data_IF_287578200649
#
_entry.id   IF_287578200649
#
_cell.length_a   1.000
_cell.length_b   1.000
_cell.length_c   1.000
_cell.angle_alpha   90.00
_cell.angle_beta   90.00
_cell.angle_gamma   90.00
#
_symmetry.space_group_name_H-M   'P 1'
#
loop_
_entity.id
_entity.type
_entity.pdbx_description
1 polymer ?
#
# COMPACT_ATOMS: atom_id res chain seq x y z
N UNK A 1 20.27 2.57 6.89
CA UNK A 1 19.76 3.71 6.53
C UNK A 1 18.31 3.69 6.59
N UNK A 2 17.08 3.96 6.95
CA UNK A 2 16.31 4.29 7.19
C UNK A 2 15.54 4.96 5.84
N UNK A 3 14.14 3.66 5.07
CA UNK A 3 13.79 4.12 4.08
C UNK A 3 12.42 5.39 4.18
N UNK A 4 12.13 5.34 5.39
CA UNK A 4 11.26 6.78 6.11
C UNK A 4 11.59 7.10 7.39
N UNK A 5 10.63 8.14 7.18
CA UNK A 5 11.13 8.84 8.79
C UNK A 5 10.50 8.61 10.05
N UNK A 6 11.13 8.52 10.64
CA UNK A 6 11.31 7.28 12.02
C UNK A 6 10.10 8.04 12.71
N UNK A 7 9.29 6.96 14.00
CA UNK A 7 8.51 7.28 14.36
C UNK A 7 8.44 8.55 15.32
N UNK A 8 7.75 9.73 15.57
CA UNK A 8 7.80 10.92 16.57
C UNK A 8 8.33 12.25 15.53
N UNK A 9 9.02 12.12 13.85
CA UNK A 9 9.39 12.90 12.98
C UNK A 9 8.03 13.81 12.78
N UNK A 10 8.73 15.02 12.78
CA UNK A 10 7.10 16.08 12.39
C UNK A 10 6.18 15.47 11.25
N UNK A 11 6.89 14.96 9.94
CA UNK A 11 5.95 14.39 9.17
C UNK A 11 5.18 13.02 9.33
N UNK A 12 6.05 12.08 10.58
CA UNK A 12 5.73 11.18 10.69
C UNK A 12 4.15 11.50 12.06
N UNK A 13 4.61 12.78 12.31
CA UNK A 13 3.29 13.16 13.72
C UNK A 13 1.75 13.95 12.75
N UNK A 14 2.07 14.65 11.33
CA UNK A 14 1.21 14.83 10.98
C UNK A 14 0.50 13.89 10.29
N UNK A 15 0.50 13.00 9.54
CA UNK A 15 0.51 11.50 9.23
C UNK A 15 -0.70 11.23 10.05
N UNK A 16 0.29 10.58 11.72
CA UNK A 16 -0.72 10.18 12.91
C UNK A 16 -2.08 11.24 12.59
N UNK A 17 -1.98 12.65 12.73
CA UNK A 17 -2.66 13.34 13.12
C UNK A 17 -4.19 13.32 11.97
N UNK A 18 -3.39 13.52 10.65
CA UNK A 18 -4.25 13.04 10.00
C UNK A 18 -5.13 11.73 9.51
N UNK A 19 -4.59 10.98 9.80
CA UNK A 19 -5.52 9.58 10.01
C UNK A 19 -6.46 9.81 11.61
N UNK A 20 -5.93 10.29 12.31
CA UNK A 20 -7.06 10.33 13.65
C UNK A 20 -8.12 10.98 13.50
N UNK A 21 -7.68 12.06 12.30
CA UNK A 21 -8.79 13.25 12.02
C UNK A 21 -10.17 12.44 11.13
N UNK A 22 -9.50 11.65 10.61
CA UNK A 22 -10.11 10.77 9.59
C UNK A 22 -11.50 9.85 10.18
N UNK A 23 -10.55 8.99 11.16
CA UNK A 23 -11.46 8.35 11.83
C UNK A 23 -12.52 8.93 12.82
N UNK A 24 -11.85 10.38 13.64
CA UNK A 24 -13.38 11.19 13.77
C UNK A 24 -14.43 11.14 12.88
N UNK A 25 -14.28 11.23 11.37
CA UNK A 25 -15.34 10.99 10.52
C UNK A 25 -15.59 9.90 10.20
N UNK A 26 -15.27 8.49 10.65
CA UNK A 26 -15.59 7.32 10.26
C UNK A 26 -14.72 6.97 9.15
N UNK A 27 -13.59 7.87 8.65
CA UNK A 27 -13.04 7.29 7.35
C UNK A 27 -11.69 6.55 7.38
N UNK A 28 -11.70 5.32 7.36
CA UNK A 28 -10.66 4.19 8.04
C UNK A 28 -10.12 4.19 6.85
N UNK A 29 -8.77 4.13 6.96
CA UNK A 29 -7.73 4.32 5.48
C UNK A 29 -7.42 2.67 5.46
N UNK A 30 -7.52 2.13 4.83
CA UNK A 30 -6.83 0.71 4.85
C UNK A 30 -6.19 0.24 4.03
N UNK A 31 -4.65 -0.09 3.69
CA UNK A 31 -3.66 -0.38 3.06
C UNK A 31 -3.80 -2.03 2.51
N UNK A 32 -3.92 -2.45 1.37
CA UNK A 32 -3.78 -3.76 1.19
C UNK A 32 -2.13 -3.84 0.72
N UNK A 33 -1.35 -4.80 1.00
CA UNK A 33 -0.23 -4.93 -0.10
C UNK A 33 -0.38 -6.55 -0.31
N UNK A 34 0.28 -6.78 -1.58
CA UNK A 34 -0.06 -7.74 -2.35
C UNK A 34 2.00 -8.49 -2.58
N UNK A 35 2.33 -9.59 -1.94
CA UNK A 35 3.71 -10.01 -2.16
C UNK A 35 3.39 -11.32 -2.74
N UNK A 36 3.73 -11.80 -3.66
CA UNK A 36 4.11 -13.02 -4.36
C UNK A 36 5.54 -13.24 -4.50
N UNK A 37 5.91 -14.57 -3.98
CA UNK A 37 7.10 -14.90 -3.83
C UNK A 37 7.76 -14.08 -2.06
N UNK A 38 9.06 -14.96 -1.99
CA UNK A 38 9.87 -14.43 -0.66
C UNK A 38 11.11 -13.69 -1.32
N UNK A 39 11.34 -12.85 -2.20
CA UNK A 39 12.36 -11.95 -2.64
C UNK A 39 12.71 -11.19 -1.20
N UNK A 40 13.80 -11.10 -1.01
CA UNK A 40 14.09 -10.57 0.12
C UNK A 40 14.04 -8.94 -0.15
N UNK A 41 14.04 -8.30 -1.63
CA UNK A 41 13.76 -6.76 -1.30
C UNK A 41 11.85 -6.47 -1.36
N UNK A 42 10.95 -7.64 -1.55
CA UNK A 42 9.78 -7.28 -1.18
C UNK A 42 9.35 -7.60 0.40
N UNK A 43 10.20 -8.29 0.73
CA UNK A 43 10.22 -8.97 2.25
C UNK A 43 10.02 -7.52 3.06
N UNK A 44 11.88 -6.71 3.44
CA UNK A 44 12.00 -5.34 3.16
C UNK A 44 11.18 -4.83 3.06
N UNK A 45 10.92 -4.28 2.06
CA UNK A 45 9.96 -3.39 1.27
C UNK A 45 8.40 -3.27 2.63
N UNK A 46 8.00 -4.37 2.61
CA UNK A 46 6.63 -4.79 3.15
C UNK A 46 6.90 -4.28 4.23
N UNK A 47 7.88 -5.01 5.41
CA UNK A 47 8.28 -5.10 6.67
C UNK A 47 8.47 -3.43 7.10
N UNK A 48 9.16 -2.43 6.48
CA UNK A 48 9.52 -1.22 6.70
C UNK A 48 8.02 -0.75 6.77
N UNK A 49 7.16 -0.89 5.27
CA UNK A 49 5.80 -0.07 5.49
C UNK A 49 4.87 -0.57 6.60
N UNK A 50 4.65 -2.01 6.57
CA UNK A 50 3.48 -2.43 8.24
C UNK A 50 4.05 -1.51 9.06
N UNK A 51 5.66 -1.11 9.64
CA UNK A 51 5.78 -0.46 10.36
C UNK A 51 5.45 0.67 10.69
N UNK A 52 5.86 1.54 9.46
CA UNK A 52 5.38 2.80 9.15
C UNK A 52 3.74 3.08 9.40
N UNK A 53 3.14 1.92 9.04
CA UNK A 53 1.71 2.23 8.84
C UNK A 53 0.76 1.72 10.09
N UNK A 54 1.32 1.23 11.07
CA UNK A 54 1.40 0.90 12.22
C UNK A 54 1.29 2.52 13.35
N UNK A 55 2.41 3.12 12.86
CA UNK A 55 2.78 4.19 13.79
C UNK A 55 1.92 5.50 13.25
N UNK A 56 1.20 5.08 11.92
CA UNK A 56 0.25 5.86 11.48
C UNK A 56 -1.14 5.62 11.65
N UNK A 57 -1.11 4.61 12.10
CA UNK A 57 -2.63 4.44 12.57
C UNK A 57 -3.63 3.70 11.17
N UNK A 58 -2.78 2.95 10.55
CA UNK A 58 -3.35 3.09 8.99
C UNK A 58 -3.58 1.17 9.28
N UNK A 59 -4.68 0.50 8.94
CA UNK A 59 -4.50 -0.61 8.91
C UNK A 59 -3.68 -1.26 7.28
N UNK A 60 -3.61 -2.29 7.87
CA UNK A 60 -3.00 -2.89 6.38
C UNK A 60 -2.84 -4.52 6.16
N UNK A 61 -3.84 -4.67 5.40
CA UNK A 61 -4.29 -6.14 4.88
C UNK A 61 -3.32 -6.42 3.97
N UNK A 62 -2.41 -8.16 4.57
CA UNK A 62 -1.50 -8.55 3.28
C UNK A 62 -2.58 -9.67 2.73
N UNK A 63 -1.61 -9.87 1.39
CA UNK A 63 -1.91 -11.08 0.52
C UNK A 63 -0.51 -11.31 0.41
N UNK A 64 -0.88 -12.81 1.07
CA UNK A 64 0.75 -13.45 0.54
C UNK A 64 0.52 -14.22 -0.17
N UNK A 65 1.07 -14.56 -1.82
CA UNK A 65 1.11 -15.66 -2.27
C UNK A 65 2.38 -16.31 -2.76
N UNK A 66 2.13 -17.70 -2.75
CA UNK A 66 2.97 -18.45 -3.44
C UNK A 66 4.44 -17.83 -4.43
N UNK A 67 5.27 -18.24 -4.82
CA UNK A 67 6.14 -17.78 -6.09
C UNK A 67 5.65 -18.65 -7.28
N UNK A 68 4.96 -19.41 -7.14
CA UNK A 68 3.88 -19.82 -8.46
C UNK A 68 3.07 -19.73 -8.50
N UNK A 69 2.22 -18.66 -8.38
CA UNK A 69 1.26 -18.39 -8.41
C UNK A 69 0.76 -17.59 -9.95
N UNK A 70 0.07 -18.60 -10.52
CA UNK A 70 -0.37 -18.10 -12.55
C UNK A 70 -0.52 -16.93 -12.33
N UNK A 71 -0.34 -16.04 -13.65
CA UNK A 71 -0.80 -15.07 -14.13
C UNK A 71 -2.41 -14.74 -13.59
N UNK A 72 -3.01 -15.59 -14.58
CA UNK A 72 -4.86 -15.97 -14.26
C UNK A 72 -5.07 -15.37 -12.72
N UNK A 73 -4.80 -16.75 -11.84
CA UNK A 73 -4.73 -16.47 -10.47
C UNK A 73 -4.60 -14.92 -9.57
N UNK A 74 -3.30 -14.47 -10.20
CA UNK A 74 -3.07 -13.07 -9.67
C UNK A 74 -4.39 -12.15 -10.06
N UNK A 75 -4.38 -11.86 -11.29
CA UNK A 75 -5.48 -11.28 -11.83
C UNK A 75 -6.88 -11.71 -11.66
N UNK A 76 -7.12 -12.53 -10.83
CA UNK A 76 -8.23 -12.64 -10.08
C UNK A 76 -8.24 -12.00 -8.88
N UNK A 77 -6.91 -12.33 -8.05
CA UNK A 77 -7.00 -11.60 -6.97
C UNK A 77 -7.29 -9.86 -7.02
N UNK A 78 -6.37 -9.19 -8.40
CA UNK A 78 -6.51 -8.10 -8.01
C UNK A 78 -7.85 -7.98 -8.36
N UNK A 79 -9.17 -8.40 -9.28
CA UNK A 79 -10.59 -8.39 -9.02
C UNK A 79 -11.06 -8.00 -8.09
N UNK A 80 -10.55 -9.27 -7.35
CA UNK A 80 -11.45 -9.72 -5.72
C UNK A 80 -11.15 -8.01 -5.26
N UNK A 81 -9.43 -7.67 -4.80
CA UNK A 81 -9.20 -6.33 -4.07
C UNK A 81 -9.91 -5.10 -4.80
N UNK A 82 -10.37 -5.00 -6.47
CA UNK A 82 -10.84 -3.93 -6.81
C UNK A 82 -12.24 -4.36 -6.25
N UNK A 83 -12.96 -4.95 -6.07
CA UNK A 83 -14.54 -5.16 -5.45
C UNK A 83 -14.31 -4.75 -4.32
N UNK A 84 -13.73 -4.88 -3.35
CA UNK A 84 -13.30 -4.75 -1.87
C UNK A 84 -13.20 -3.47 -1.64
N UNK A 85 -14.52 -2.96 -1.36
CA UNK A 85 -14.77 -1.42 -0.50
C UNK A 85 -14.09 -1.02 0.57
N UNK A 86 -14.06 -1.98 1.59
CA UNK A 86 -12.99 -1.99 2.60
C UNK A 86 -11.65 -1.77 2.42
N UNK A 87 -11.03 -1.62 1.21
CA UNK A 87 -9.91 -1.47 0.93
C UNK A 87 -9.84 -0.28 0.30
N UNK A 88 -9.05 0.57 1.12
CA UNK A 88 -8.48 2.24 0.14
C UNK A 88 -7.41 2.15 -1.23
N UNK A 89 -6.53 1.26 -1.17
CA UNK A 89 -5.46 0.70 -1.91
C UNK A 89 -4.67 0.29 -1.93
N UNK A 90 -4.42 -0.77 -3.21
CA UNK A 90 -3.24 -1.70 -3.08
C UNK A 90 -1.75 -1.30 -3.42
N UNK A 91 -0.66 -1.57 -2.92
CA UNK A 91 0.61 -1.71 -3.29
C UNK A 91 1.06 -2.96 -3.37
N UNK A 92 1.93 -2.85 -4.49
CA UNK A 92 2.23 -4.69 -5.12
C UNK A 92 3.26 -4.33 -5.07
N UNK A 93 4.38 -5.26 -3.86
CA UNK A 93 5.63 -5.13 -3.52
C UNK A 93 6.02 -6.20 -4.82
N UNK A 94 7.41 -5.08 -5.06
CA UNK A 94 8.57 -5.60 -6.04
C UNK A 94 9.72 -6.28 -5.48
N UNK A 95 10.48 -7.14 -6.03
CA UNK A 95 9.90 -7.73 -7.72
C UNK A 95 9.01 -8.61 -7.35
N UNK A 96 8.64 -9.02 -8.52
CA UNK A 96 7.35 -10.27 -8.69
C UNK A 96 8.49 -11.31 -9.55
N UNK A 97 7.67 -12.32 -9.27
CA UNK A 97 8.56 -13.55 -9.75
C UNK A 97 8.53 -13.29 -11.28
N UNK A 98 9.43 -13.90 -11.65
CA UNK A 98 9.72 -13.64 -13.41
C UNK A 98 8.60 -13.71 -14.18
N UNK A 99 7.91 -14.64 -13.87
CA UNK A 99 6.22 -15.36 -15.07
C UNK A 99 5.20 -14.62 -14.97
N UNK A 100 5.43 -13.30 -14.08
CA UNK A 100 4.64 -12.12 -13.81
C UNK A 100 4.84 -10.54 -13.86
N UNK A 101 4.05 -10.18 -14.79
CA UNK A 101 4.22 -9.25 -15.35
C UNK A 101 3.51 -7.84 -14.39
N UNK A 102 4.36 -7.32 -13.36
CA UNK A 102 4.34 -5.93 -12.36
C UNK A 102 3.37 -5.35 -12.85
N UNK A 103 3.60 -4.52 -14.22
CA UNK A 103 3.10 -3.18 -14.66
C UNK A 103 1.36 -3.65 -15.47
N UNK A 104 1.34 -5.14 -16.01
CA UNK A 104 0.38 -5.39 -16.85
C UNK A 104 -0.75 -5.84 -15.63
N UNK A 105 -0.30 -6.24 -14.16
CA UNK A 105 -1.02 -6.28 -13.05
C UNK A 105 -1.65 -5.24 -12.67
N UNK A 106 -1.07 -3.72 -12.12
CA UNK A 106 -1.07 -2.90 -11.76
C UNK A 106 -2.29 -1.94 -12.68
N UNK A 107 -2.16 -2.50 -14.24
CA UNK A 107 -3.27 -1.77 -15.11
C UNK A 107 -4.39 -2.42 -14.48
N UNK A 108 -4.40 -3.51 -13.96
CA UNK A 108 -5.53 -4.26 -14.14
C UNK A 108 -6.53 -3.92 -12.11
N UNK A 109 -5.73 -3.20 -11.87
CA UNK A 109 -5.66 -2.10 -10.61
C UNK A 109 -6.69 -0.94 -11.00
N UNK A 110 -7.98 -0.78 -9.94
CA UNK A 110 -8.81 0.29 -10.33
C UNK A 110 -8.14 1.47 -9.92
N UNK A 111 -8.16 2.41 -10.93
CA UNK A 111 -7.34 3.65 -10.47
C UNK A 111 -7.57 4.26 -9.12
N UNK A 112 -8.46 4.21 -8.75
CA UNK A 112 -8.57 4.42 -7.42
C UNK A 112 -8.11 4.00 -6.57
N UNK A 113 -7.52 2.83 -6.10
CA UNK A 113 -6.77 2.40 -5.44
C UNK A 113 -5.27 2.13 -5.93
N UNK A 114 -4.81 2.97 -6.54
CA UNK A 114 -3.37 2.77 -7.49
C UNK A 114 -2.58 4.32 -6.62
N UNK A 115 -1.95 3.62 -6.20
CA UNK A 115 -0.57 4.69 -4.96
C UNK A 115 0.55 4.71 -5.54
N UNK A 116 1.30 3.69 -6.45
CA UNK A 116 2.50 3.57 -6.87
C UNK A 116 3.03 4.49 -7.80
N UNK A 117 1.82 5.65 -7.94
CA UNK A 117 2.88 6.71 -9.21
C UNK A 117 4.48 7.23 -8.62
N UNK A 118 5.51 7.84 -9.03
CA UNK A 118 6.42 8.17 -8.87
C UNK A 118 6.75 8.96 -7.63
N UNK A 119 7.33 8.57 -6.82
CA UNK A 119 7.62 9.74 -5.99
C UNK A 119 8.62 10.67 -6.05
N UNK A 120 7.99 12.15 -5.53
CA UNK A 120 9.01 13.10 -5.84
C UNK A 120 10.14 13.41 -5.18
N UNK A 121 11.66 13.87 -5.99
CA UNK A 121 12.51 13.58 -5.11
C UNK A 121 12.30 14.30 -4.17
N UNK A 122 13.14 13.73 -2.95
CA UNK A 122 13.82 14.69 -1.93
C UNK A 122 12.22 14.12 -0.97
N UNK A 123 11.29 13.78 -1.07
CA UNK A 123 10.30 13.28 -0.45
C UNK A 123 10.56 11.88 -0.03
N UNK A 124 9.82 11.24 1.21
CA UNK A 124 10.14 10.11 2.14
C UNK A 124 9.10 8.93 1.12
N UNK A 125 9.55 7.85 0.62
CA UNK A 125 8.47 6.89 0.00
C UNK A 125 7.61 6.60 0.76
N UNK A 126 8.12 6.42 1.67
CA UNK A 126 6.86 5.21 2.26
C UNK A 126 5.64 6.09 3.28
N UNK A 127 6.30 7.91 3.59
CA UNK A 127 5.30 8.18 3.81
C UNK A 127 4.14 8.67 2.72
N UNK A 128 5.21 9.13 2.01
CA UNK A 128 4.48 9.47 0.61
C UNK A 128 3.32 8.19 0.40
N UNK A 129 3.63 6.83 0.12
CA UNK A 129 2.83 6.17 -0.11
C UNK A 129 1.50 5.94 0.57
N UNK A 130 2.25 6.43 2.42
CA UNK A 130 0.98 6.03 3.45
C UNK A 130 -0.24 7.26 3.59
N UNK A 131 0.09 8.38 2.85
CA UNK A 131 -0.26 10.05 2.46
C UNK A 131 -1.35 9.58 1.36
N UNK A 132 -0.87 9.01 0.29
CA UNK A 132 -1.40 8.49 -0.86
C UNK A 132 -2.82 7.83 -0.32
N UNK A 133 -2.61 6.67 0.82
CA UNK A 133 -4.15 5.95 1.46
C UNK A 133 -4.67 6.49 1.73
N UNK A 134 -4.52 7.55 2.53
CA UNK A 134 -5.10 8.53 2.98
C UNK A 134 -5.57 9.32 2.46
N UNK A 135 -5.65 10.13 1.18
CA UNK A 135 -5.80 10.57 0.22
C UNK A 135 -7.04 9.21 -0.46
N UNK A 136 -6.54 8.50 -0.85
CA UNK A 136 -7.66 7.18 -1.56
C UNK A 136 -8.93 7.17 -0.50
N UNK A 137 -8.65 6.86 0.60
CA UNK A 137 -9.90 6.43 1.74
C UNK A 137 -10.44 7.64 1.83
N UNK A 138 -10.09 9.13 1.69
CA UNK A 138 -10.82 10.22 1.68
C UNK A 138 -11.70 10.79 0.83
N UNK A 139 -11.04 10.12 -0.69
CA UNK A 139 -11.97 10.67 -1.63
C UNK A 139 -13.19 9.89 -2.38
N UNK A 140 -13.34 8.15 -1.26
CA UNK A 140 -13.63 7.30 -1.74
C UNK A 140 -15.57 7.76 -0.40
N UNK A 141 -15.00 8.41 0.58
CA UNK A 141 -15.74 8.44 1.01
C UNK A 141 -16.81 9.38 1.40
N UNK A 142 -16.05 10.86 0.36
CA UNK A 142 -16.84 11.79 0.10
C UNK A 142 -17.63 12.27 -1.29
#
# INVERSE_FOLDING_TARGET
MTKYSPAGSAPQNALKARVDALYLEYIFPVLATLRIGEDPEALEQEEELLEAAKSAGIRVRRYIMPADLSAADAEELIREINADVLLSALLLLRPLPATLDADALEEKLCPEKRISDPVPAGEDPILTLLNRVADAAERRAR
#
